data_IF_865701290781
#
_entry.id   IF_865701290781
#
_cell.length_a   1.000
_cell.length_b   1.000
_cell.length_c   1.000
_cell.angle_alpha   90.00
_cell.angle_beta   90.00
_cell.angle_gamma   90.00
#
_symmetry.space_group_name_H-M   'P 1'
#
loop_
_entity.id
_entity.type
_entity.pdbx_description
1 polymer ?
#
# COMPACT_ATOMS: atom_id res chain seq x y z
N UNK A 1 -1.87 -9.34 24.99
CA UNK A 1 -1.55 -9.00 23.76
C UNK A 1 -2.44 -9.68 22.91
N UNK A 2 -3.18 -8.56 22.13
CA UNK A 2 -3.80 -8.63 21.32
C UNK A 2 -3.17 -9.40 19.98
N UNK A 3 -2.82 -10.39 19.75
CA UNK A 3 -1.85 -11.06 18.67
C UNK A 3 -2.46 -10.28 16.69
N UNK A 4 -1.45 -10.24 16.26
CA UNK A 4 -1.31 -9.61 15.02
C UNK A 4 -2.93 -10.43 14.14
N UNK A 5 -3.49 -10.06 13.87
CA UNK A 5 -4.51 -11.05 12.95
C UNK A 5 -3.56 -11.73 11.66
N UNK A 6 -3.72 -12.55 11.64
CA UNK A 6 -3.16 -13.60 10.11
C UNK A 6 -4.01 -13.26 9.03
N UNK A 7 -5.41 -12.86 8.92
CA UNK A 7 -5.71 -12.12 7.79
C UNK A 7 -5.55 -10.72 7.47
N UNK A 8 -4.94 -9.82 8.37
CA UNK A 8 -4.05 -8.40 7.77
C UNK A 8 -3.05 -8.87 7.50
N UNK A 9 -2.11 -9.98 7.55
CA UNK A 9 -0.44 -10.19 6.89
C UNK A 9 -1.11 -10.56 5.60
N UNK A 10 -2.24 -11.20 4.88
CA UNK A 10 -2.59 -12.01 3.64
C UNK A 10 -3.06 -10.01 2.72
N UNK A 11 -3.72 -9.28 3.12
CA UNK A 11 -4.03 -8.05 2.86
C UNK A 11 -2.13 -6.78 2.50
N UNK A 12 -2.19 -6.48 3.63
CA UNK A 12 -0.82 -6.32 3.58
C UNK A 12 0.08 -6.62 2.41
N UNK A 13 0.56 -7.75 2.25
CA UNK A 13 0.66 -8.44 1.37
C UNK A 13 0.58 -8.58 -0.97
N UNK A 14 -0.77 -8.71 -0.58
CA UNK A 14 -1.93 -8.38 -1.35
C UNK A 14 -1.40 -6.59 -2.05
N UNK A 15 -1.75 -5.77 -1.33
CA UNK A 15 -1.72 -4.33 -0.89
C UNK A 15 -0.04 -4.16 -1.90
N UNK A 16 0.74 -4.64 -1.41
CA UNK A 16 2.08 -4.13 -1.86
C UNK A 16 2.44 -4.65 -3.00
N UNK A 17 2.12 -6.17 -3.35
CA UNK A 17 2.08 -6.74 -4.36
C UNK A 17 1.61 -6.19 -5.26
N UNK A 18 0.30 -5.82 -5.64
CA UNK A 18 -0.67 -5.54 -6.18
C UNK A 18 0.30 -3.95 -7.22
N UNK A 19 0.70 -3.11 -6.11
CA UNK A 19 1.41 -1.77 -6.47
C UNK A 19 2.87 -1.71 -6.61
N UNK A 20 3.47 -2.63 -6.27
CA UNK A 20 5.05 -2.61 -6.13
C UNK A 20 5.16 -3.90 -7.14
N UNK A 21 4.56 -4.60 -7.15
CA UNK A 21 4.47 -6.26 -8.50
C UNK A 21 5.95 -7.15 -7.53
N UNK A 22 6.10 -6.43 -6.40
CA UNK A 22 7.32 -7.63 -6.18
C UNK A 22 6.66 -8.72 -5.82
N UNK A 23 7.69 -9.80 -5.64
CA UNK A 23 7.44 -11.40 -5.35
C UNK A 23 6.39 -11.90 -3.78
N UNK A 24 5.84 -12.61 -3.41
CA UNK A 24 5.01 -12.93 -2.55
C UNK A 24 6.41 -12.96 -1.51
N UNK A 25 7.42 -13.79 -2.11
CA UNK A 25 8.46 -14.41 -0.92
C UNK A 25 9.40 -13.13 -0.36
N UNK A 26 9.55 -12.33 -1.14
CA UNK A 26 10.39 -10.42 -0.96
C UNK A 26 9.38 -9.92 0.25
N UNK A 27 7.94 -9.91 0.03
CA UNK A 27 7.13 -9.47 1.25
C UNK A 27 7.01 -10.23 2.44
N UNK A 28 6.66 -11.08 2.19
CA UNK A 28 7.01 -12.03 3.37
C UNK A 28 7.75 -12.23 4.32
N UNK A 29 8.94 -12.12 3.86
CA UNK A 29 10.56 -12.15 4.80
C UNK A 29 10.36 -10.68 4.83
N UNK A 30 9.66 -9.53 4.59
CA UNK A 30 9.69 -8.37 5.40
C UNK A 30 10.02 -8.60 7.03
N UNK A 31 10.13 -7.71 7.70
CA UNK A 31 9.88 -6.98 9.06
C UNK A 31 8.38 -6.45 9.15
N UNK A 32 7.37 -7.13 10.22
CA UNK A 32 6.43 -6.15 10.30
C UNK A 32 6.29 -5.16 9.88
N UNK A 33 7.18 -3.94 10.71
CA UNK A 33 7.07 -2.59 10.55
C UNK A 33 7.45 -2.33 9.12
N UNK A 34 8.15 -2.86 8.33
CA UNK A 34 8.42 -2.58 6.81
C UNK A 34 7.12 -2.49 5.88
N UNK A 35 6.48 -3.78 6.31
CA UNK A 35 5.35 -3.95 5.51
C UNK A 35 4.32 -2.83 5.83
N UNK A 36 4.23 -2.40 6.89
CA UNK A 36 3.48 -1.26 7.65
C UNK A 36 4.01 -0.39 7.22
N UNK A 37 5.14 0.18 6.70
CA UNK A 37 5.66 1.73 5.99
C UNK A 37 5.42 1.59 4.54
N UNK A 38 5.54 0.56 4.35
CA UNK A 38 5.25 0.25 2.87
C UNK A 38 3.79 0.49 2.53
N UNK A 39 2.81 0.32 2.89
CA UNK A 39 1.35 0.63 2.54
C UNK A 39 0.83 1.25 3.49
N UNK A 40 1.95 2.74 4.27
CA UNK A 40 1.50 3.70 4.38
C UNK A 40 2.31 4.52 3.12
N UNK A 41 3.51 4.12 2.30
CA UNK A 41 3.83 4.82 1.36
C UNK A 41 2.97 5.10 0.25
N UNK A 42 2.48 3.53 -0.11
CA UNK A 42 1.57 3.25 -1.13
C UNK A 42 0.55 4.52 -1.06
N UNK A 43 -0.33 3.98 0.15
CA UNK A 43 -1.47 5.32 0.44
C UNK A 43 -1.16 6.86 0.27
N UNK A 44 -0.02 7.03 0.47
CA UNK A 44 0.24 8.39 0.20
C UNK A 44 0.51 9.06 -1.37
N UNK A 45 1.07 7.70 -1.74
CA UNK A 45 1.23 8.28 -3.01
C UNK A 45 -0.31 8.22 -4.14
N UNK A 46 -1.13 7.03 -3.60
CA UNK A 46 -2.16 6.75 -4.03
C UNK A 46 -3.18 8.24 -3.77
N UNK A 47 -2.89 8.81 -2.47
CA UNK A 47 -3.53 10.11 -2.23
C UNK A 47 -3.41 11.67 -3.20
N UNK A 48 -2.18 11.48 -3.16
CA UNK A 48 -1.38 12.58 -4.13
C UNK A 48 -1.49 12.40 -5.70
N UNK A 49 -1.80 11.42 -6.16
CA UNK A 49 -2.16 11.48 -7.33
C UNK A 49 -3.51 11.20 -7.80
N UNK A 50 -4.79 10.70 -6.59
CA UNK A 50 -6.24 11.38 -6.34
C UNK A 50 -5.95 12.75 -6.54
N UNK A 51 -5.70 13.57 -6.07
CA UNK A 51 -5.80 14.53 -5.49
C UNK A 51 -5.11 15.74 -7.15
N UNK A 52 -4.25 14.81 -7.94
CA UNK A 52 -3.69 15.58 -9.02
C UNK A 52 -4.80 15.76 -10.00
N UNK A 53 -4.93 14.17 -10.28
CA UNK A 53 -5.80 13.79 -11.20
C UNK A 53 -6.80 14.55 -10.62
N UNK A 54 -8.01 14.66 -9.77
CA UNK A 54 -9.05 15.73 -9.72
C UNK A 54 -9.27 17.36 -10.13
N UNK A 55 -7.77 17.82 -9.33
CA UNK A 55 -7.32 19.08 -9.80
C UNK A 55 -7.48 19.22 -11.58
N UNK A 56 -7.03 18.07 -12.11
CA UNK A 56 -6.85 18.13 -13.73
C UNK A 56 -8.15 17.89 -14.43
N UNK A 57 -9.34 17.53 -13.98
CA UNK A 57 -10.59 17.44 -14.03
C UNK A 57 -11.24 18.96 -14.03
N UNK A 58 -10.78 19.62 -12.74
CA UNK A 58 -12.05 20.61 -12.85
C UNK A 58 -11.23 22.06 -13.67
N UNK A 59 -9.62 21.88 -14.15
CA UNK A 59 -9.25 23.09 -14.76
C UNK A 59 -9.72 22.94 -16.21
N UNK A 60 -10.29 21.89 -16.68
CA UNK A 60 -10.51 21.74 -18.11
C UNK A 60 -12.29 22.13 -18.61
N UNK A 61 -12.79 22.79 -17.51
CA UNK A 61 -14.42 22.98 -17.43
C UNK A 61 -14.21 24.61 -17.40
#
# INVERSE_FOLDING_TARGET
>A
MKGYPPERIYEEVAFIAYHFHWSLEEIINMEHQDRHRWCEEISRINQRMSEEKQRSILEVE
#
